data_IF_460870209063
#
_entry.id   IF_460870209063
#
_cell.length_a   1.000
_cell.length_b   1.000
_cell.length_c   1.000
_cell.angle_alpha   90.00
_cell.angle_beta   90.00
_cell.angle_gamma   90.00
#
_symmetry.space_group_name_H-M   'P 1'
#
loop_
_entity.id
_entity.type
_entity.pdbx_description
1 polymer ?
#
# COMPACT_ATOMS: atom_id res chain seq x y z
N UNK A 1 43.42 53.13 21.94
CA UNK A 1 42.68 52.19 21.00
C UNK A 1 41.30 51.91 21.23
N UNK A 2 40.60 52.64 21.07
CA UNK A 2 38.97 52.16 21.80
C UNK A 2 38.27 50.92 20.98
N UNK A 3 38.13 49.79 21.83
CA UNK A 3 37.43 48.74 21.32
C UNK A 3 35.41 49.25 21.08
N UNK A 4 35.12 49.37 19.63
CA UNK A 4 33.92 49.42 19.56
C UNK A 4 33.23 48.26 20.16
N UNK A 5 31.94 48.10 20.96
CA UNK A 5 30.76 47.01 21.57
C UNK A 5 30.11 47.32 20.17
N UNK A 6 30.07 45.33 19.61
CA UNK A 6 28.95 45.58 19.35
C UNK A 6 27.70 45.82 19.16
N UNK A 7 27.04 46.79 18.86
CA UNK A 7 25.46 47.41 18.66
C UNK A 7 24.50 45.68 18.83
N UNK A 8 23.86 44.82 19.50
CA UNK A 8 23.06 43.80 19.65
C UNK A 8 21.82 44.64 19.04
N UNK A 9 21.66 44.70 18.07
CA UNK A 9 20.17 45.26 17.54
C UNK A 9 19.16 44.02 17.35
N UNK A 10 18.57 44.05 18.59
CA UNK A 10 17.13 42.79 17.95
C UNK A 10 16.08 43.36 16.97
N UNK A 11 16.15 42.66 16.02
CA UNK A 11 15.16 42.95 15.14
C UNK A 11 14.08 42.99 15.44
N UNK A 12 12.94 43.24 15.80
CA UNK A 12 11.73 42.97 16.28
C UNK A 12 10.82 42.65 14.66
N UNK A 13 10.59 41.26 14.62
CA UNK A 13 9.40 41.26 13.34
C UNK A 13 8.52 41.44 13.73
N UNK A 14 7.73 42.71 13.44
CA UNK A 14 6.82 43.05 13.54
C UNK A 14 5.83 41.90 12.49
N UNK A 15 4.54 40.53 13.06
CA UNK A 15 4.25 39.87 12.00
C UNK A 15 3.00 40.59 11.99
N UNK A 16 2.89 40.84 10.83
CA UNK A 16 1.32 41.44 10.12
C UNK A 16 0.10 40.63 10.81
N UNK A 17 -0.95 40.81 10.52
CA UNK A 17 -2.10 40.00 11.09
C UNK A 17 -2.29 38.79 9.51
N UNK A 18 -1.74 39.25 8.09
CA UNK A 18 -1.60 38.24 6.91
C UNK A 18 -0.37 37.35 7.03
N UNK A 19 1.06 37.57 8.11
CA UNK A 19 1.63 36.24 8.32
C UNK A 19 0.79 35.69 9.50
N UNK A 20 0.28 36.23 10.40
CA UNK A 20 -0.14 35.47 11.23
C UNK A 20 -1.45 34.17 10.46
N UNK A 21 -1.93 34.86 10.02
CA UNK A 21 -3.17 34.14 9.16
C UNK A 21 -2.55 33.10 8.46
N UNK A 22 -1.65 33.60 7.85
CA UNK A 22 -1.37 32.34 6.54
C UNK A 22 -0.48 31.41 7.72
N UNK A 23 0.20 31.88 8.44
CA UNK A 23 0.75 30.42 9.72
C UNK A 23 -0.29 29.50 9.71
N UNK A 24 -1.65 30.34 10.01
CA UNK A 24 -2.52 29.53 10.66
C UNK A 24 -2.81 28.24 9.84
N UNK A 25 -2.93 29.02 8.54
CA UNK A 25 -3.81 28.43 7.37
C UNK A 25 -2.62 26.91 7.19
N UNK A 26 -1.57 27.27 7.08
CA UNK A 26 -0.06 25.97 7.00
C UNK A 26 -0.50 25.14 8.42
N UNK A 27 -0.76 25.51 9.02
CA UNK A 27 -0.55 24.45 10.60
C UNK A 27 -2.34 23.87 10.06
N UNK A 28 -3.26 24.28 9.94
CA UNK A 28 -4.32 23.41 9.63
C UNK A 28 -4.29 22.22 8.41
N UNK A 29 -3.92 22.50 7.01
CA UNK A 29 -3.32 22.16 6.13
C UNK A 29 -2.38 20.69 6.86
N UNK A 30 -1.17 21.22 7.59
CA UNK A 30 -0.26 20.11 7.85
C UNK A 30 -0.93 19.15 8.62
N UNK A 31 -1.94 19.73 9.79
CA UNK A 31 -2.80 18.81 10.78
C UNK A 31 -3.66 17.51 9.85
N UNK A 32 -4.79 18.20 8.34
CA UNK A 32 -5.42 17.65 8.05
C UNK A 32 -4.47 16.22 7.20
N UNK A 33 -3.29 16.96 5.99
CA UNK A 33 -2.87 15.93 5.78
C UNK A 33 -1.89 15.20 6.74
N UNK A 34 -1.71 14.97 8.10
CA UNK A 34 -1.53 14.11 9.12
C UNK A 34 -2.62 12.88 9.56
N UNK A 35 -3.76 13.77 9.59
CA UNK A 35 -5.02 13.21 9.63
C UNK A 35 -5.42 12.03 8.54
N UNK A 36 -5.35 12.67 7.48
CA UNK A 36 -5.31 11.81 5.63
C UNK A 36 -4.04 10.70 6.01
N UNK A 37 -3.03 10.94 5.91
CA UNK A 37 -1.87 9.68 6.24
C UNK A 37 -2.22 8.41 7.42
N UNK A 38 -2.91 9.11 8.66
CA UNK A 38 -3.14 8.09 9.59
C UNK A 38 -4.10 7.19 9.33
N UNK A 39 -4.86 7.79 8.51
CA UNK A 39 -6.33 7.57 7.91
C UNK A 39 -6.16 6.18 6.72
N UNK A 40 -5.42 6.67 5.93
CA UNK A 40 -4.40 6.21 4.82
C UNK A 40 -4.01 4.53 5.69
N UNK A 41 -3.02 4.62 6.66
CA UNK A 41 -2.25 3.59 7.33
C UNK A 41 -3.38 2.81 7.92
N UNK A 42 -4.52 3.36 8.85
CA UNK A 42 -5.07 2.67 9.57
C UNK A 42 -5.98 1.44 8.51
N UNK A 43 -6.52 2.44 7.19
CA UNK A 43 -7.07 1.20 6.10
C UNK A 43 -5.94 0.27 5.75
N UNK A 44 -5.04 0.69 5.66
CA UNK A 44 -3.78 -0.65 5.33
C UNK A 44 -3.82 -1.95 6.39
N UNK A 45 -3.31 -1.39 7.42
CA UNK A 45 -3.42 -2.38 8.76
C UNK A 45 -4.69 -3.09 8.80
N UNK A 46 -5.96 -2.87 8.59
CA UNK A 46 -7.23 -3.41 8.80
C UNK A 46 -7.03 -4.18 7.80
N UNK A 47 -6.71 -3.96 6.27
CA UNK A 47 -7.01 -4.83 5.30
C UNK A 47 -5.78 -5.73 5.52
N UNK A 48 -4.33 -5.76 5.87
CA UNK A 48 -3.55 -7.02 6.26
C UNK A 48 -4.31 -7.68 7.30
N UNK A 49 -5.10 -7.08 8.74
CA UNK A 49 -5.39 -7.92 9.54
C UNK A 49 -6.75 -8.61 8.78
N UNK A 50 -7.61 -8.32 7.72
CA UNK A 50 -8.23 -8.92 7.27
C UNK A 50 -7.74 -10.03 6.34
N UNK A 51 -6.83 -9.85 5.67
CA UNK A 51 -6.31 -11.04 4.60
C UNK A 51 -5.51 -12.15 5.96
N UNK A 52 -5.43 -12.21 7.00
CA UNK A 52 -4.68 -12.49 8.12
C UNK A 52 -5.70 -13.73 8.73
N UNK A 53 -6.92 -13.17 8.97
CA UNK A 53 -7.90 -13.33 9.98
C UNK A 53 -8.81 -14.25 8.57
N UNK A 54 -8.98 -13.97 7.35
CA UNK A 54 -9.28 -15.32 6.44
C UNK A 54 -8.19 -16.42 6.49
N UNK A 55 -7.47 -16.38 6.10
CA UNK A 55 -6.27 -17.13 6.29
C UNK A 55 -6.54 -17.84 7.53
N UNK A 56 -6.07 -17.07 8.54
CA UNK A 56 -6.59 -18.20 9.35
C UNK A 56 -7.85 -18.99 10.08
N UNK A 57 -8.99 -18.46 9.32
CA UNK A 57 -10.13 -19.25 9.30
C UNK A 57 -10.53 -20.28 8.43
N UNK A 58 -9.05 -20.78 7.44
CA UNK A 58 -9.05 -21.94 6.52
C UNK A 58 -8.54 -22.81 7.01
N UNK A 59 -8.58 -24.09 7.45
CA UNK A 59 -7.97 -25.22 7.68
C UNK A 59 -6.42 -25.54 6.90
N UNK A 60 -5.66 -25.74 7.92
CA UNK A 60 -4.24 -26.12 7.60
C UNK A 60 -3.52 -24.94 6.83
N UNK A 61 -4.37 -23.67 7.04
CA UNK A 61 -3.32 -22.49 7.11
C UNK A 61 -2.98 -21.50 8.42
N UNK A 62 -1.74 -21.28 8.11
CA UNK A 62 -1.50 -19.91 9.05
C UNK A 62 -1.01 -18.95 8.36
N UNK A 63 -1.52 -17.44 8.51
CA UNK A 63 -0.61 -16.28 7.62
C UNK A 63 -0.66 -15.48 9.77
N UNK A 64 0.79 -14.72 9.13
CA UNK A 64 1.16 -13.91 10.12
C UNK A 64 1.06 -12.27 9.23
N UNK A 65 0.54 -11.49 10.53
CA UNK A 65 1.29 -9.59 9.81
C UNK A 65 2.53 -9.93 10.21
N UNK A 66 3.96 -9.24 9.14
CA UNK A 66 4.94 -9.36 9.67
C UNK A 66 5.57 -7.60 10.08
N UNK A 67 4.57 -6.89 10.20
CA UNK A 67 5.06 -5.60 10.35
C UNK A 67 5.59 -4.38 9.63
N UNK A 68 5.82 -3.43 10.26
CA UNK A 68 5.95 -2.17 9.76
C UNK A 68 7.03 -1.92 8.29
N UNK A 69 7.28 -0.73 7.70
CA UNK A 69 7.72 -1.07 6.41
C UNK A 69 9.62 -1.28 6.18
N UNK A 70 10.40 -0.87 7.50
CA UNK A 70 11.23 -0.84 7.95
C UNK A 70 11.94 -1.75 7.39
N UNK A 71 11.81 -3.00 7.87
CA UNK A 71 12.00 -4.49 7.68
C UNK A 71 12.14 -4.98 6.93
N UNK A 72 12.69 -5.76 5.94
CA UNK A 72 12.93 -6.32 4.72
C UNK A 72 11.56 -7.38 4.57
N UNK A 73 10.68 -7.14 4.79
CA UNK A 73 9.53 -8.60 5.15
C UNK A 73 8.59 -7.82 4.31
N UNK A 74 8.05 -8.75 3.92
CA UNK A 74 6.16 -8.70 3.17
C UNK A 74 5.51 -8.42 4.07
N UNK A 75 4.34 -7.75 3.53
CA UNK A 75 3.12 -7.56 4.70
C UNK A 75 2.31 -8.17 5.41
N UNK A 76 2.05 -9.36 4.48
CA UNK A 76 1.72 -11.10 4.93
C UNK A 76 2.12 -11.83 4.74
N UNK A 77 2.79 -12.70 5.68
CA UNK A 77 3.04 -14.26 5.24
C UNK A 77 2.06 -15.52 5.82
N UNK A 78 1.43 -16.10 4.34
CA UNK A 78 0.56 -17.22 4.27
C UNK A 78 1.28 -18.76 4.26
N UNK A 79 0.92 -19.72 5.03
CA UNK A 79 2.31 -21.15 4.85
C UNK A 79 1.05 -22.05 5.15
N UNK A 80 1.02 -23.00 3.73
CA UNK A 80 0.31 -24.33 4.55
C UNK A 80 1.29 -25.42 4.48
N UNK A 81 1.84 -26.15 5.53
CA UNK A 81 2.82 -26.88 5.33
C UNK A 81 2.02 -28.18 4.86
N UNK A 82 0.88 -28.25 4.66
CA UNK A 82 0.18 -29.70 4.32
C UNK A 82 -0.20 -29.59 3.02
N UNK A 83 0.02 -28.80 2.45
CA UNK A 83 -0.24 -28.13 0.64
C UNK A 83 1.13 -27.58 0.10
N UNK A 84 2.57 -27.95 1.42
CA UNK A 84 3.53 -27.34 0.61
C UNK A 84 3.50 -26.01 0.25
N UNK A 85 3.01 -25.12 0.50
CA UNK A 85 2.73 -23.85 0.21
C UNK A 85 2.64 -22.56 0.65
N UNK A 86 3.52 -21.49 0.50
CA UNK A 86 3.56 -20.63 1.13
C UNK A 86 3.84 -19.47 0.07
N UNK A 87 2.92 -18.43 0.63
CA UNK A 87 2.54 -17.00 0.22
C UNK A 87 3.57 -15.92 0.64
N UNK A 88 4.02 -14.80 0.06
CA UNK A 88 4.05 -13.71 0.51
C UNK A 88 3.17 -12.35 -0.02
N UNK A 89 2.49 -12.05 0.62
CA UNK A 89 1.11 -10.95 0.07
C UNK A 89 2.06 -9.26 0.67
N UNK A 90 1.74 -8.33 -0.30
CA UNK A 90 1.50 -6.94 -0.54
C UNK A 90 -0.01 -6.68 -0.68
N UNK A 91 0.32 -5.72 0.22
CA UNK A 91 -1.56 -5.54 0.69
C UNK A 91 -1.99 -4.17 0.48
N UNK A 92 -2.91 -3.76 -0.69
CA UNK A 92 -3.05 -2.21 -1.13
C UNK A 92 -4.45 -1.84 -0.54
N UNK A 93 -5.08 -0.98 0.20
CA UNK A 93 -6.17 -0.80 0.00
C UNK A 93 -6.20 0.40 -0.13
N UNK A 94 -7.16 1.32 -0.83
CA UNK A 94 -7.19 3.00 -0.63
C UNK A 94 -9.14 3.22 -1.93
N UNK A 95 -9.16 4.98 -2.01
CA UNK A 95 -10.08 5.07 -2.70
C UNK A 95 -10.08 5.18 -3.96
N UNK A 96 -8.68 5.56 -4.10
CA UNK A 96 -8.47 6.12 -5.62
C UNK A 96 -9.13 4.64 -6.67
N UNK A 97 -9.19 5.56 -8.05
CA UNK A 97 -9.22 4.09 -8.88
C UNK A 97 -7.94 3.34 -9.79
N UNK A 98 -7.03 3.54 -8.90
CA UNK A 98 -5.64 2.57 -9.11
C UNK A 98 -4.64 2.76 -7.79
N UNK A 99 -4.20 1.25 -7.66
CA UNK A 99 -3.19 1.25 -6.45
C UNK A 99 -2.10 0.67 -6.73
N UNK A 100 -0.92 1.66 -6.40
CA UNK A 100 0.63 1.30 -7.08
C UNK A 100 1.03 0.08 -6.00
N UNK A 101 1.70 -1.11 -6.34
CA UNK A 101 2.97 -1.51 -5.32
C UNK A 101 4.29 -1.48 -6.34
N UNK A 102 4.63 -0.63 -5.50
CA UNK A 102 6.19 -0.55 -5.43
C UNK A 102 7.31 -1.48 -5.98
N UNK A 103 8.04 -1.45 -6.57
CA UNK A 103 9.23 -2.51 -6.98
C UNK A 103 9.88 -3.08 -6.28
N UNK A 104 9.95 -2.06 -4.76
CA UNK A 104 11.05 -2.52 -3.83
C UNK A 104 10.43 -4.13 -2.90
N UNK A 105 8.95 -3.60 -3.01
CA UNK A 105 8.11 -4.31 -2.19
C UNK A 105 7.82 -5.68 -2.80
N UNK A 106 7.91 -6.08 -4.15
CA UNK A 106 7.70 -6.94 -5.40
C UNK A 106 8.92 -8.30 -5.03
N UNK A 107 10.37 -7.14 -5.06
CA UNK A 107 11.49 -7.60 -4.69
C UNK A 107 11.70 -8.15 -3.18
N UNK A 108 11.02 -7.44 -2.53
CA UNK A 108 11.20 -7.85 -1.12
C UNK A 108 10.58 -9.36 -1.16
N UNK A 109 9.08 -9.56 -1.22
CA UNK A 109 8.32 -10.50 -1.34
C UNK A 109 9.04 -11.77 -2.23
N UNK A 110 9.62 -11.33 -3.23
CA UNK A 110 10.08 -12.51 -4.00
C UNK A 110 11.42 -13.06 -3.36
N UNK A 111 12.23 -12.46 -2.86
CA UNK A 111 13.46 -13.17 -2.00
C UNK A 111 12.97 -14.03 -0.69
N UNK A 112 11.79 -13.59 -0.15
CA UNK A 112 10.99 -14.31 1.03
C UNK A 112 10.57 -15.83 0.62
N UNK A 113 9.52 -15.84 -0.71
CA UNK A 113 9.70 -16.98 -1.03
C UNK A 113 10.64 -17.80 -1.83
N UNK A 114 11.80 -17.07 -2.34
CA UNK A 114 13.32 -17.88 -2.42
C UNK A 114 13.69 -18.45 -1.73
N UNK A 115 13.76 -18.01 -0.22
CA UNK A 115 14.25 -18.40 1.15
C UNK A 115 13.79 -19.64 1.30
N UNK A 116 12.80 -20.30 0.82
CA UNK A 116 12.10 -21.20 1.49
C UNK A 116 11.25 -22.27 0.58
N UNK A 117 12.13 -22.45 -0.28
CA UNK A 117 12.59 -24.06 -1.01
C UNK A 117 11.72 -24.87 -0.70
N UNK A 118 11.80 -25.50 0.14
CA UNK A 118 11.04 -26.44 0.70
C UNK A 118 9.88 -26.89 0.97
N UNK A 119 9.02 -25.39 -0.09
CA UNK A 119 7.70 -25.20 -0.26
C UNK A 119 7.65 -25.73 -1.63
N UNK A 120 6.59 -26.66 -2.27
CA UNK A 120 6.78 -26.88 -3.79
C UNK A 120 5.42 -25.29 -4.58
N UNK A 121 4.54 -24.80 -3.61
CA UNK A 121 3.77 -23.68 -4.21
C UNK A 121 4.57 -22.63 -3.29
N UNK A 122 4.87 -21.55 -4.73
CA UNK A 122 5.28 -20.26 -4.11
C UNK A 122 4.87 -19.08 -4.66
N UNK A 123 4.56 -17.97 -4.37
CA UNK A 123 3.66 -17.49 -4.92
C UNK A 123 4.13 -15.55 -4.42
N UNK A 124 3.51 -15.04 -4.94
CA UNK A 124 3.71 -13.30 -4.48
C UNK A 124 2.43 -13.20 -5.00
N UNK A 125 1.90 -12.61 -3.80
CA UNK A 125 0.30 -12.46 -4.00
C UNK A 125 -0.08 -10.80 -3.51
N UNK A 126 -0.24 -10.07 -4.81
CA UNK A 126 -0.85 -8.58 -4.36
C UNK A 126 -2.24 -8.73 -4.24
N UNK A 127 -2.99 -8.14 -3.06
CA UNK A 127 -4.14 -8.28 -2.55
C UNK A 127 -4.18 -6.87 -2.48
N UNK A 128 -5.39 -6.79 -3.27
CA UNK A 128 -5.36 -4.98 -4.01
C UNK A 128 -7.47 -4.68 -3.49
N UNK A 129 -7.44 -4.16 -2.20
CA UNK A 129 -8.91 -3.57 -2.11
C UNK A 129 -8.91 -1.98 -2.42
N UNK A 130 -10.19 -2.24 -3.30
CA UNK A 130 -10.69 -0.77 -3.80
C UNK A 130 -11.99 -0.28 -2.92
N UNK A 131 -11.75 0.70 -1.71
CA UNK A 131 -13.13 0.92 -0.84
C UNK A 131 -14.02 1.20 -1.69
N UNK A 132 -15.60 1.53 -1.45
CA UNK A 132 -16.78 1.86 -1.77
C UNK A 132 -16.76 3.19 -1.66
N UNK A 133 -15.83 3.95 -0.70
CA UNK A 133 -15.61 5.10 -0.84
C UNK A 133 -15.38 5.55 -2.13
N UNK A 134 -15.25 6.27 -3.04
CA UNK A 134 -13.86 6.42 -3.95
C UNK A 134 -14.27 8.12 -4.07
N UNK A 135 -12.70 8.30 -4.12
CA UNK A 135 -11.87 9.97 -3.72
C UNK A 135 -12.20 10.78 -5.12
N UNK A 136 -12.37 11.72 -5.37
CA UNK A 136 -13.15 12.36 -6.39
C UNK A 136 -12.48 13.48 -6.41
N UNK A 137 -11.96 14.24 -5.18
CA UNK A 137 -11.12 15.40 -5.01
C UNK A 137 -11.02 15.47 -3.50
N UNK A 138 -10.64 17.22 -3.03
CA UNK A 138 -10.16 17.63 -1.78
C UNK A 138 -12.01 17.75 -0.94
N UNK A 139 -12.23 16.41 0.12
CA UNK A 139 -13.24 16.52 0.74
C UNK A 139 -14.71 15.79 0.35
N UNK A 140 -14.31 15.25 -0.78
CA UNK A 140 -15.04 14.87 -1.83
C UNK A 140 -15.39 13.44 -2.42
N UNK A 141 -16.10 12.84 -2.17
CA UNK A 141 -16.38 11.38 -2.13
C UNK A 141 -17.40 10.99 -2.96
N UNK A 142 -17.45 9.65 -3.43
CA UNK A 142 -18.93 9.44 -4.30
C UNK A 142 -18.65 7.50 -3.96
N UNK A 143 -19.97 6.69 -3.88
CA UNK A 143 -20.30 5.28 -3.82
C UNK A 143 -19.96 5.11 -5.24
N UNK A 144 -19.28 3.67 -4.79
CA UNK A 144 -18.88 2.78 -5.64
C UNK A 144 -19.15 1.02 -4.92
N UNK A 145 -19.32 -0.07 -5.93
CA UNK A 145 -18.62 -1.15 -5.16
C UNK A 145 -17.42 -1.24 -4.68
N UNK A 146 -17.57 -2.41 -3.80
CA UNK A 146 -16.15 -2.46 -2.84
C UNK A 146 -15.93 -3.69 -3.49
N UNK A 147 -14.44 -3.72 -4.31
CA UNK A 147 -13.85 -4.70 -4.84
C UNK A 147 -12.65 -5.22 -4.19
N UNK A 148 -12.21 -6.61 -4.39
CA UNK A 148 -11.03 -7.05 -4.09
C UNK A 148 -10.40 -8.02 -5.08
N UNK A 149 -9.43 -7.90 -5.28
CA UNK A 149 -8.35 -8.52 -6.44
C UNK A 149 -7.34 -9.34 -5.76
N UNK A 150 -7.29 -10.33 -6.05
CA UNK A 150 -5.89 -10.95 -5.68
C UNK A 150 -5.13 -11.25 -6.75
N UNK A 151 -3.45 -10.91 -7.24
CA UNK A 151 -3.20 -10.87 -8.45
C UNK A 151 -1.79 -11.48 -8.14
N UNK A 152 -1.55 -12.60 -8.79
CA UNK A 152 -0.15 -13.74 -8.62
C UNK A 152 1.06 -12.72 -10.04
N UNK A 153 2.30 -12.29 -8.72
CA UNK A 153 3.20 -12.01 -9.65
C UNK A 153 3.50 -12.76 -10.47
N UNK A 154 4.17 -12.10 -11.74
CA UNK A 154 4.90 -13.40 -12.78
C UNK A 154 6.23 -13.42 -12.56
N UNK A 155 7.23 -13.86 -12.14
CA UNK A 155 8.59 -14.30 -11.47
C UNK A 155 9.44 -13.80 -13.46
N UNK A 156 8.34 -13.90 -14.44
CA UNK A 156 9.14 -13.66 -15.57
C UNK A 156 9.38 -12.37 -16.21
N UNK A 157 8.40 -11.54 -15.33
CA UNK A 157 8.52 -10.35 -15.65
C UNK A 157 9.67 -9.05 -15.08
N UNK A 158 9.80 -8.69 -15.49
CA UNK A 158 11.35 -7.57 -14.96
C UNK A 158 10.19 -6.46 -14.01
N UNK A 159 11.16 -6.55 -12.94
CA UNK A 159 11.05 -6.07 -11.60
C UNK A 159 10.74 -4.50 -12.14
N UNK A 160 9.16 -3.98 -11.53
CA UNK A 160 9.03 -2.59 -11.98
C UNK A 160 8.08 -2.03 -11.23
N UNK A 161 7.34 -0.82 -10.76
CA UNK A 161 6.16 -0.62 -10.13
C UNK A 161 5.33 -1.17 -10.64
N UNK A 162 4.57 -2.20 -10.36
CA UNK A 162 3.26 -2.17 -10.77
C UNK A 162 2.10 -1.03 -10.77
N UNK A 163 1.24 -1.39 -10.78
CA UNK A 163 -0.62 -0.34 -10.62
C UNK A 163 -1.46 -1.21 -11.08
N UNK A 164 -2.20 -1.35 -10.12
CA UNK A 164 -3.83 -2.21 -10.55
C UNK A 164 -4.62 -1.18 -10.36
N UNK A 165 -5.86 -1.05 -11.78
CA UNK A 165 -6.91 -0.29 -11.34
C UNK A 165 -7.90 -0.75 -10.90
N UNK A 166 -9.46 0.02 -10.76
CA UNK A 166 -10.52 -0.40 -10.49
C UNK A 166 -10.85 -1.46 -10.85
N UNK A 167 -10.75 -1.46 -12.36
CA UNK A 167 -11.24 -2.40 -13.13
C UNK A 167 -10.60 -3.86 -13.10
N UNK A 168 -9.56 -3.89 -12.70
CA UNK A 168 -8.35 -5.15 -12.83
C UNK A 168 -7.28 -5.22 -13.50
N UNK A 169 -7.16 -3.64 -14.28
CA UNK A 169 -6.04 -4.24 -15.16
C UNK A 169 -4.88 -3.87 -14.64
N UNK A 170 -3.49 -4.33 -14.76
CA UNK A 170 -2.49 -4.21 -14.89
C UNK A 170 -1.17 -3.42 -15.56
N UNK A 171 -0.71 -2.68 -15.19
CA UNK A 171 0.55 -1.92 -15.70
C UNK A 171 1.67 -2.09 -15.01
N UNK A 172 2.92 -2.43 -15.54
CA UNK A 172 4.21 -1.69 -15.39
C UNK A 172 4.41 0.04 -15.42
N UNK A 173 5.09 0.36 -14.89
CA UNK A 173 5.65 1.73 -14.20
C UNK A 173 7.15 2.16 -14.65
N UNK A 174 7.54 1.98 -15.91
CA UNK A 174 9.10 2.35 -16.47
C UNK A 174 9.51 3.78 -16.71
N UNK A 175 10.36 4.74 -15.83
CA UNK A 175 10.27 6.38 -16.57
C UNK A 175 9.02 6.78 -16.71
N UNK A 176 7.95 6.58 -15.98
CA UNK A 176 7.07 7.52 -15.70
C UNK A 176 5.77 7.07 -17.47
N UNK A 177 6.55 5.81 -17.89
CA UNK A 177 5.84 5.23 -19.14
C UNK A 177 5.39 4.13 -18.78
N UNK A 178 3.66 3.76 -19.24
CA UNK A 178 3.09 2.83 -18.45
C UNK A 178 2.77 1.19 -19.91
N UNK A 179 3.06 0.24 -19.42
CA UNK A 179 3.41 -0.58 -20.18
C UNK A 179 2.14 -1.77 -20.03
N UNK A 180 0.89 -2.07 -20.12
CA UNK A 180 -0.11 -3.47 -19.98
C UNK A 180 1.12 -4.17 -19.45
N UNK A 181 0.98 -5.05 -18.14
CA UNK A 181 0.58 -6.54 -18.41
C UNK A 181 -0.17 -6.91 -18.09
N UNK A 182 -0.15 -8.52 -18.01
CA UNK A 182 -1.43 -9.77 -17.75
C UNK A 182 -0.66 -10.01 -16.30
N UNK A 183 -1.62 -10.09 -15.11
CA UNK A 183 -0.97 -10.40 -13.80
C UNK A 183 -2.02 -11.40 -13.62
N UNK A 184 -2.31 -12.83 -13.44
CA UNK A 184 -3.46 -13.58 -13.25
C UNK A 184 -3.98 -13.80 -12.30
N UNK A 185 -5.30 -13.71 -12.11
CA UNK A 185 -6.19 -13.91 -10.87
C UNK A 185 -5.88 -14.83 -10.18
N UNK A 186 -5.61 -15.12 -8.82
CA UNK A 186 -5.79 -16.15 -7.73
C UNK A 186 -7.18 -16.34 -7.12
N UNK A 187 -7.25 -17.64 -7.14
CA UNK A 187 -8.43 -17.91 -6.43
C UNK A 187 -7.75 -18.21 -4.41
N UNK A 188 -8.32 -17.46 -3.92
CA UNK A 188 -7.53 -17.47 -2.88
C UNK A 188 -8.49 -18.88 -1.88
N UNK A 189 -8.00 -19.13 -1.13
CA UNK A 189 -8.26 -20.55 0.01
C UNK A 189 -9.43 -19.91 0.88
N UNK A 190 -9.45 -18.91 1.06
CA UNK A 190 -10.97 -18.64 2.00
C UNK A 190 -11.81 -17.91 1.32
N UNK A 191 -13.26 -17.97 1.28
CA UNK A 191 -13.92 -16.96 0.71
C UNK A 191 -13.67 -15.24 1.19
N UNK A 192 -14.09 -14.99 -0.08
CA UNK A 192 -14.33 -13.36 -0.63
C UNK A 192 -15.61 -12.82 -0.83
N UNK A 193 -16.42 -12.54 -0.33
CA UNK A 193 -17.54 -11.60 -0.97
C UNK A 193 -17.14 -10.73 -2.14
N UNK A 194 -16.44 -9.85 -2.11
CA UNK A 194 -16.05 -8.65 -2.84
C UNK A 194 -14.46 -9.35 -3.87
N UNK A 195 -14.08 -10.49 -3.70
CA UNK A 195 -13.14 -10.93 -5.11
C UNK A 195 -13.86 -10.96 -6.32
N UNK A 196 -13.26 -10.58 -6.86
CA UNK A 196 -13.36 -10.22 -8.60
C UNK A 196 -12.25 -10.24 -9.51
N UNK A 197 -12.84 -11.64 -10.35
CA UNK A 197 -11.80 -11.86 -11.28
C UNK A 197 -11.57 -11.32 -12.78
N UNK A 198 -10.60 -10.50 -12.69
CA UNK A 198 -10.71 -9.80 -14.25
C UNK A 198 -11.25 -10.90 -15.38
N UNK A 199 -12.12 -9.98 -16.03
CA UNK A 199 -11.82 -10.37 -17.64
C UNK A 199 -10.84 -11.12 -18.42
N UNK A 200 -10.46 -12.44 -18.52
CA UNK A 200 -9.71 -12.53 -19.15
C UNK A 200 -10.17 -12.42 -21.31
#
# INVERSE_FOLDING_TARGET
MLLKKPSNSKSITILTKSDVLNKKNELELTKKHKKTARTRRHRGYHWEDTIVKRFNAVEQWKAFRLGSPSTGLPDVLAVSNKNSAIFTIEAKSGTTDYLPVPSDQISRCLKWIDTFELYKTRKVIFAIKFLSKKWVGPGKYENRELREFFKVWNESLKITDCVCTYEGDTFSLENRKRSKISLEDYSMPFNSRYQIFSKS
#
